data_IF_896206052099
#
_entry.id   IF_896206052099
#
_cell.length_a   1.000
_cell.length_b   1.000
_cell.length_c   1.000
_cell.angle_alpha   90.00
_cell.angle_beta   90.00
_cell.angle_gamma   90.00
#
_symmetry.space_group_name_H-M   'P 1'
#
loop_
_entity.id
_entity.type
_entity.pdbx_description
1 polymer ?
#
# COMPACT_ATOMS: atom_id res chain seq x y z
N UNK A 1 -6.76 3.94 -19.74
CA UNK A 1 -6.11 4.09 -18.78
C UNK A 1 -6.54 3.15 -17.76
N UNK A 2 -5.81 2.37 -16.79
CA UNK A 2 -5.98 1.47 -15.83
C UNK A 2 -5.87 2.45 -14.54
N UNK A 3 -6.30 2.77 -13.79
CA UNK A 3 -6.22 3.55 -11.84
C UNK A 3 -6.55 2.16 -11.20
N UNK A 4 -5.12 2.23 -10.26
CA UNK A 4 -5.01 1.56 -8.77
C UNK A 4 -5.25 2.65 -8.38
N UNK A 5 -6.06 2.56 -7.50
CA UNK A 5 -6.07 3.67 -6.11
C UNK A 5 -5.41 2.62 -4.82
N UNK A 6 -4.40 2.61 -4.23
CA UNK A 6 -4.23 1.69 -2.99
C UNK A 6 -4.54 3.08 -2.19
N UNK A 7 -5.08 2.76 -0.77
CA UNK A 7 -6.05 3.97 -0.25
C UNK A 7 -5.98 3.18 1.28
N UNK A 8 -6.39 4.39 2.69
CA UNK A 8 -6.12 3.60 4.09
C UNK A 8 -7.16 2.29 3.95
N UNK A 9 -8.52 1.96 3.64
CA UNK A 9 -9.38 0.92 3.91
C UNK A 9 -9.04 0.00 2.98
N UNK A 10 -8.79 -0.03 1.69
CA UNK A 10 -8.84 -0.96 0.86
C UNK A 10 -8.26 -0.22 -0.40
N UNK A 11 -8.39 -1.38 -1.29
CA UNK A 11 -7.54 -1.23 -2.92
C UNK A 11 -8.52 -0.92 -3.94
N UNK A 12 -8.23 -0.14 -4.76
CA UNK A 12 -9.77 -0.50 -5.74
C UNK A 12 -8.87 -0.24 -7.26
N UNK A 13 -9.45 -1.34 -8.16
CA UNK A 13 -8.45 -1.12 -9.49
C UNK A 13 -9.81 -0.58 -10.28
N UNK A 14 -9.86 -0.10 -11.46
CA UNK A 14 -10.71 0.79 -11.63
C UNK A 14 -10.22 1.53 -13.37
N UNK A 15 -10.25 0.35 -14.65
CA UNK A 15 -10.40 0.79 -15.95
C UNK A 15 -11.18 1.59 -16.40
N UNK A 16 -10.37 2.76 -17.07
CA UNK A 16 -10.99 4.01 -17.43
C UNK A 16 -11.11 3.65 -19.12
N UNK A 17 -12.00 3.47 -19.68
CA UNK A 17 -12.26 3.97 -21.40
C UNK A 17 -12.89 5.63 -21.43
N UNK A 18 -11.99 6.62 -22.46
CA UNK A 18 -12.36 7.47 -22.41
C UNK A 18 -13.06 8.59 -21.44
N UNK A 19 -12.49 8.22 -20.36
CA UNK A 19 -12.64 8.71 -19.05
C UNK A 19 -13.94 8.60 -18.27
N UNK A 20 -14.53 7.20 -18.77
CA UNK A 20 -15.85 6.60 -18.26
C UNK A 20 -15.14 5.21 -17.62
N UNK A 21 -15.46 4.83 -16.44
CA UNK A 21 -15.01 3.57 -15.58
C UNK A 21 -15.67 2.21 -16.19
N UNK A 22 -15.24 1.66 -16.40
CA UNK A 22 -15.78 0.00 -16.94
C UNK A 22 -16.12 -0.57 -15.81
N UNK A 23 -17.73 -0.46 -16.01
CA UNK A 23 -18.01 -0.84 -13.72
C UNK A 23 -18.14 -2.39 -13.97
N UNK A 24 -18.01 -3.42 -14.57
CA UNK A 24 -18.37 -4.46 -14.80
C UNK A 24 -16.43 -4.90 -14.37
N UNK A 25 -15.54 -4.34 -14.26
CA UNK A 25 -14.00 -4.76 -14.69
C UNK A 25 -13.79 -4.02 -13.23
N UNK A 26 -14.32 -3.35 -12.39
CA UNK A 26 -13.73 -2.51 -11.22
C UNK A 26 -13.51 -3.97 -10.25
N UNK A 27 -12.64 -3.67 -9.66
CA UNK A 27 -12.01 -5.09 -8.80
C UNK A 27 -11.66 -4.02 -7.86
N UNK A 28 -11.65 -4.59 -6.42
CA UNK A 28 -11.65 -4.23 -4.72
C UNK A 28 -11.08 -5.17 -4.37
N UNK A 29 -10.05 -4.97 -3.81
CA UNK A 29 -9.23 -5.73 -2.34
C UNK A 29 -9.29 -4.70 -1.22
N UNK A 30 -9.73 -5.69 -0.36
CA UNK A 30 -10.27 -5.41 0.90
C UNK A 30 -8.98 -5.21 2.02
N UNK A 31 -8.02 -4.68 1.24
CA UNK A 31 -6.58 -4.41 2.39
C UNK A 31 -6.23 -3.22 1.87
N UNK A 32 -5.82 -2.37 2.81
CA UNK A 32 -5.31 -0.70 2.67
C UNK A 32 -4.56 -0.60 3.91
N UNK A 33 -4.21 0.58 4.36
CA UNK A 33 -2.76 0.73 4.69
C UNK A 33 -3.68 0.68 5.92
N UNK A 34 -4.95 0.66 6.66
CA UNK A 34 -5.40 0.53 7.98
C UNK A 34 -5.51 -0.97 8.59
N UNK A 35 -5.42 -2.08 7.46
CA UNK A 35 -5.25 -3.58 7.74
C UNK A 35 -3.78 -3.89 8.13
N UNK A 36 -2.84 -3.08 7.24
CA UNK A 36 -1.57 -3.29 7.58
C UNK A 36 -1.20 -2.67 8.67
N UNK A 37 -1.45 -1.66 9.11
CA UNK A 37 -1.47 -0.89 10.44
C UNK A 37 -1.74 -1.81 11.73
N UNK A 38 -2.87 -2.45 11.29
CA UNK A 38 -3.22 -3.53 12.53
C UNK A 38 -2.64 -4.77 12.39
N UNK A 39 -2.53 -5.24 11.53
CA UNK A 39 -1.51 -6.70 11.31
C UNK A 39 0.06 -6.39 11.82
N UNK A 40 0.60 -5.03 11.23
CA UNK A 40 2.05 -4.94 11.90
C UNK A 40 1.75 -5.08 13.38
N UNK A 41 0.66 -4.33 13.90
CA UNK A 41 0.35 -4.00 15.61
C UNK A 41 0.03 -5.48 16.00
N UNK A 42 -0.12 -6.27 15.67
CA UNK A 42 -0.12 -7.84 16.02
C UNK A 42 0.74 -8.37 16.53
N UNK A 43 1.59 -8.45 15.02
CA UNK A 43 3.49 -8.80 14.74
C UNK A 43 4.02 -7.82 15.67
N UNK A 44 3.87 -6.97 16.02
CA UNK A 44 4.71 -6.63 17.29
C UNK A 44 4.34 -7.00 18.48
N UNK A 45 2.58 -6.86 19.00
CA UNK A 45 2.12 -7.43 20.12
C UNK A 45 2.96 -8.59 20.72
N UNK A 46 3.26 -9.56 19.81
CA UNK A 46 3.76 -10.57 19.92
C UNK A 46 5.08 -11.23 20.38
N UNK A 47 5.99 -10.17 19.61
CA UNK A 47 7.39 -10.57 19.85
C UNK A 47 7.93 -9.24 20.77
N UNK A 48 7.43 -8.49 21.27
CA UNK A 48 7.75 -7.13 22.08
C UNK A 48 6.93 -6.49 23.16
N UNK A 49 6.18 -5.56 22.84
CA UNK A 49 5.04 -4.67 23.96
C UNK A 49 3.90 -4.97 23.16
N UNK A 50 2.67 -4.49 23.92
CA UNK A 50 1.59 -4.43 23.60
C UNK A 50 1.07 -3.28 23.00
N UNK A 51 0.91 -3.40 21.22
CA UNK A 51 1.00 -2.01 20.66
C UNK A 51 0.04 -1.88 20.23
N UNK A 52 -1.32 -2.48 20.84
CA UNK A 52 -2.64 -2.43 20.08
C UNK A 52 -3.48 -1.32 20.50
N UNK A 53 -3.06 -0.91 21.19
CA UNK A 53 -4.20 0.65 21.41
C UNK A 53 -3.28 1.54 20.89
N UNK A 54 -2.00 1.76 20.67
CA UNK A 54 -1.18 2.50 19.72
C UNK A 54 -0.92 2.57 18.61
N UNK A 55 -2.21 2.39 17.73
CA UNK A 55 -1.99 3.05 16.14
C UNK A 55 -1.10 3.84 15.82
N UNK A 56 -1.59 4.89 16.13
CA UNK A 56 -0.66 6.17 15.51
C UNK A 56 0.77 5.72 15.40
N UNK A 57 1.57 5.59 16.52
CA UNK A 57 3.09 4.90 16.81
C UNK A 57 3.06 3.93 15.79
N UNK A 58 2.78 2.66 15.79
CA UNK A 58 2.44 1.93 14.64
C UNK A 58 2.24 1.99 12.91
N UNK A 59 1.44 3.39 13.25
CA UNK A 59 1.15 3.85 11.55
C UNK A 59 2.53 4.28 11.26
N UNK A 60 3.13 5.58 12.29
CA UNK A 60 4.41 5.98 11.66
C UNK A 60 5.67 5.35 11.17
N UNK A 61 6.16 3.93 12.35
CA UNK A 61 6.57 2.87 12.31
C UNK A 61 6.61 2.68 10.95
N UNK A 62 5.44 2.16 10.35
CA UNK A 62 5.08 1.65 9.17
C UNK A 62 5.58 2.42 8.36
N UNK A 63 5.06 3.39 8.02
CA UNK A 63 5.56 4.65 7.07
C UNK A 63 6.66 4.75 6.77
N UNK A 64 7.79 4.86 8.16
CA UNK A 64 9.10 5.12 8.36
C UNK A 64 10.19 4.14 7.92
N UNK A 65 9.73 2.74 7.81
CA UNK A 65 10.74 1.52 7.96
C UNK A 65 10.10 0.80 6.83
N UNK A 66 8.78 0.43 6.83
CA UNK A 66 8.44 -0.91 5.64
C UNK A 66 8.51 -0.59 4.11
N UNK A 67 8.60 -1.78 3.60
CA UNK A 67 8.89 -1.19 1.60
C UNK A 67 8.56 -2.51 1.27
N UNK A 68 8.18 -2.54 0.11
CA UNK A 68 7.90 -3.89 -0.91
C UNK A 68 9.39 -4.44 -1.16
N UNK A 69 9.34 -5.77 -0.82
CA UNK A 69 10.80 -6.78 -1.00
C UNK A 69 10.75 -6.95 -2.87
N UNK A 70 11.92 -6.82 -3.33
CA UNK A 70 12.07 -7.25 -5.08
C UNK A 70 12.46 -8.99 -5.29
N UNK A 71 12.34 -9.52 -3.82
CA UNK A 71 12.79 -10.88 -3.64
C UNK A 71 12.25 -11.57 -2.38
N UNK A 72 11.07 -11.42 -2.14
CA UNK A 72 10.45 -12.13 -0.58
C UNK A 72 11.22 -13.53 -0.68
N UNK A 73 11.23 -14.29 -0.76
CA UNK A 73 12.00 -15.44 0.13
C UNK A 73 13.16 -15.38 0.01
N UNK A 74 14.11 -14.79 -0.70
CA UNK A 74 15.49 -13.91 -0.45
C UNK A 74 15.75 -13.16 0.95
N UNK A 75 14.57 -12.40 1.56
CA UNK A 75 14.92 -11.27 2.11
C UNK A 75 14.19 -12.67 3.67
N UNK A 76 13.45 -13.53 3.25
CA UNK A 76 12.80 -14.13 4.32
C UNK A 76 13.69 -14.76 4.94
N UNK A 77 14.85 -15.48 4.04
CA UNK A 77 16.12 -16.39 4.66
C UNK A 77 17.39 -15.37 5.33
N UNK A 78 17.34 -14.23 5.13
CA UNK A 78 17.94 -13.46 5.16
C UNK A 78 18.19 -13.03 6.93
N UNK A 79 16.39 -12.79 6.59
CA UNK A 79 15.66 -12.51 8.48
C UNK A 79 15.53 -13.68 9.36
N UNK A 80 16.07 -14.94 8.73
CA UNK A 80 15.35 -16.76 9.20
C UNK A 80 17.01 -16.60 10.31
N UNK A 81 16.36 -16.80 11.85
CA UNK A 81 16.92 -16.99 12.92
C UNK A 81 18.00 -18.62 12.56
N UNK A 82 17.79 -19.27 11.75
CA UNK A 82 18.18 -20.83 12.12
C UNK A 82 17.39 -21.77 12.79
N UNK A 83 18.45 -23.01 12.65
CA UNK A 83 17.18 -23.82 13.69
C UNK A 83 18.11 -23.96 14.72
N UNK A 84 17.09 -24.28 15.69
CA UNK A 84 17.56 -24.53 17.21
C UNK A 84 19.24 -24.51 17.79
N UNK A 85 19.73 -23.67 17.97
CA UNK A 85 21.34 -23.46 18.93
C UNK A 85 22.06 -22.70 17.67
N UNK A 86 21.82 -22.80 16.42
CA UNK A 86 22.58 -21.77 15.74
C UNK A 86 22.36 -20.36 14.96
N UNK A 87 22.48 -19.64 15.49
CA UNK A 87 21.57 -18.51 15.06
C UNK A 87 23.17 -18.09 13.61
N UNK A 88 22.06 -17.53 12.48
CA UNK A 88 22.90 -17.25 11.54
C UNK A 88 23.49 -15.72 11.25
N UNK A 89 24.90 -15.69 10.68
CA UNK A 89 25.08 -14.49 10.80
C UNK A 89 24.36 -13.46 10.40
N UNK A 90 23.88 -13.72 9.17
CA UNK A 90 22.32 -12.46 8.93
C UNK A 90 22.09 -11.98 9.86
N UNK A 91 21.07 -12.97 10.21
CA UNK A 91 20.03 -12.89 11.41
C UNK A 91 21.14 -12.18 12.48
N UNK A 92 22.22 -12.15 12.92
CA UNK A 92 22.98 -11.33 13.78
C UNK A 92 23.57 -9.84 13.36
N UNK A 93 23.96 -10.16 12.25
CA UNK A 93 24.18 -8.67 11.91
C UNK A 93 23.17 -7.60 10.85
N UNK A 94 21.93 -8.52 11.32
CA UNK A 94 20.55 -7.70 10.61
C UNK A 94 20.25 -7.86 8.98
N UNK A 95 21.69 -7.97 8.37
CA UNK A 95 21.40 -8.13 7.40
C UNK A 95 21.20 -6.87 6.26
N UNK A 96 21.12 -5.48 7.14
CA UNK A 96 20.60 -4.81 6.31
C UNK A 96 18.87 -4.14 6.10
N UNK A 97 18.66 -4.94 6.30
CA UNK A 97 17.79 -5.31 6.86
C UNK A 97 15.99 -5.08 8.03
N UNK A 98 17.30 -5.52 8.95
CA UNK A 98 16.67 -4.78 10.49
C UNK A 98 16.88 -3.34 10.78
N UNK A 99 16.15 -2.76 11.21
CA UNK A 99 16.18 -1.52 11.76
C UNK A 99 15.65 -1.82 13.22
N UNK A 100 16.01 -0.91 13.92
CA UNK A 100 15.83 -0.03 15.83
C UNK A 100 15.27 0.72 15.65
N UNK A 101 13.81 0.70 15.80
CA UNK A 101 12.50 2.26 16.49
C UNK A 101 12.74 2.39 17.81
N UNK A 102 12.85 3.55 18.11
CA UNK A 102 12.99 4.19 19.20
C UNK A 102 11.72 5.04 19.48
N UNK A 103 11.07 4.26 20.61
CA UNK A 103 9.69 4.59 20.69
C UNK A 103 10.04 6.28 21.54
N UNK A 104 8.55 7.02 20.79
CA UNK A 104 8.45 8.37 21.84
C UNK A 104 8.19 8.32 23.03
N UNK A 105 9.00 9.34 23.71
CA UNK A 105 9.19 9.45 25.02
C UNK A 105 7.52 10.51 25.72
N UNK A 106 7.11 10.98 24.69
CA UNK A 106 6.35 12.31 24.51
C UNK A 106 6.51 13.35 25.80
N UNK A 107 7.86 13.73 26.45
CA UNK A 107 8.59 14.65 27.32
C UNK A 107 9.58 15.35 26.24
N UNK A 108 10.67 14.59 25.79
CA UNK A 108 11.49 15.16 24.75
C UNK A 108 10.96 14.99 23.71
N UNK A 109 10.76 13.74 22.66
CA UNK A 109 10.33 13.37 21.39
C UNK A 109 8.87 13.01 21.43
N UNK A 110 8.34 13.66 20.51
CA UNK A 110 6.76 13.49 20.02
C UNK A 110 6.37 12.29 19.14
N UNK A 111 7.69 12.09 18.49
CA UNK A 111 7.42 11.27 17.22
C UNK A 111 9.47 9.95 17.74
N UNK A 112 8.65 8.98 17.14
CA UNK A 112 9.70 8.06 17.00
C UNK A 112 10.83 8.08 16.34
N UNK A 113 12.08 7.52 16.21
CA UNK A 113 12.93 8.12 15.33
C UNK A 113 13.78 6.20 15.12
N UNK A 114 13.86 5.72 13.61
CA UNK A 114 14.69 5.12 13.21
C UNK A 114 15.80 4.96 13.28
N UNK A 115 16.25 4.09 13.42
CA UNK A 115 18.31 3.79 13.75
C UNK A 115 18.59 2.45 12.80
N UNK A 116 19.75 2.33 12.39
CA UNK A 116 20.10 1.17 11.77
C UNK A 116 21.12 0.32 13.11
N UNK A 117 20.07 -0.83 12.43
CA UNK A 117 20.76 -1.78 13.64
C UNK A 117 22.07 -2.29 14.25
N UNK A 118 22.26 -1.99 15.22
CA UNK A 118 23.92 -2.39 16.06
C UNK A 118 23.68 -3.87 16.77
N UNK A 119 23.78 -4.63 16.56
CA UNK A 119 24.24 -5.92 17.29
C UNK A 119 24.80 -6.03 18.70
N UNK A 120 25.88 -4.96 18.64
CA UNK A 120 26.44 -4.79 20.22
C UNK A 120 25.44 -3.76 20.85
N UNK A 121 25.20 -2.65 20.49
CA UNK A 121 24.10 -1.74 21.48
C UNK A 121 22.72 -2.81 21.73
N UNK A 122 22.13 -3.59 20.71
CA UNK A 122 20.94 -4.53 21.29
C UNK A 122 21.13 -5.45 22.62
N UNK A 123 22.25 -5.94 22.29
CA UNK A 123 22.85 -6.66 23.45
C UNK A 123 22.90 -6.29 24.54
N UNK A 124 23.34 -4.69 24.59
CA UNK A 124 23.41 -3.62 25.63
C UNK A 124 22.64 -3.18 26.09
N UNK A 125 21.54 -2.86 25.41
CA UNK A 125 20.08 -1.90 25.41
C UNK A 125 19.23 -2.98 25.92
N UNK A 126 19.95 -4.61 25.71
CA UNK A 126 18.43 -5.27 26.16
C UNK A 126 18.94 -5.50 27.57
N UNK A 127 20.11 -5.94 28.39
CA UNK A 127 20.43 -6.31 29.20
C UNK A 127 20.14 -5.06 30.15
N UNK A 128 20.41 -3.75 29.84
CA UNK A 128 19.80 -2.11 30.01
C UNK A 128 18.07 -2.76 30.81
N UNK A 129 17.20 -2.87 29.67
CA UNK A 129 16.04 -3.00 29.79
C UNK A 129 15.53 -4.35 31.02
N UNK A 130 16.28 -5.39 30.94
CA UNK A 130 16.32 -6.09 31.86
C UNK A 130 16.41 -5.59 33.30
N UNK A 131 17.06 -4.66 33.57
CA UNK A 131 17.83 -4.25 34.79
C UNK A 131 17.21 -3.00 34.94
N UNK A 132 15.90 -2.71 34.39
CA UNK A 132 15.02 -1.74 34.50
C UNK A 132 15.63 -0.40 34.32
N UNK A 133 16.89 -0.35 33.94
CA UNK A 133 17.92 0.95 33.77
C UNK A 133 17.98 1.93 32.05
N UNK A 134 16.74 0.97 31.28
CA UNK A 134 16.65 1.46 30.40
C UNK A 134 15.93 3.17 29.95
N UNK A 135 16.78 4.11 29.51
CA UNK A 135 16.43 5.37 29.39
C UNK A 135 15.34 5.71 28.35
N UNK A 136 15.76 4.56 26.49
CA UNK A 136 15.24 4.75 25.80
C UNK A 136 14.00 3.24 25.37
N UNK A 137 12.83 3.22 25.37
CA UNK A 137 12.32 2.07 24.97
C UNK A 137 12.48 1.80 22.89
N UNK A 138 13.54 0.90 22.60
CA UNK A 138 13.39 0.77 21.25
C UNK A 138 12.89 -0.90 20.89
N UNK A 139 12.60 -0.53 19.91
CA UNK A 139 11.98 -1.94 18.93
C UNK A 139 12.87 -2.84 17.78
N UNK A 140 13.19 -3.39 17.92
CA UNK A 140 13.82 -3.83 16.96
C UNK A 140 12.98 -4.59 15.45
N UNK A 141 12.97 -4.15 14.58
CA UNK A 141 11.80 -4.25 13.38
C UNK A 141 12.50 -4.97 12.27
N UNK A 142 12.17 -6.22 11.81
CA UNK A 142 12.72 -7.45 11.29
C UNK A 142 12.13 -7.39 9.82
N UNK A 143 11.31 -8.51 9.88
CA UNK A 143 10.79 -9.22 8.62
C UNK A 143 9.22 -8.74 8.54
N UNK A 144 8.51 -8.42 9.31
CA UNK A 144 7.43 -7.15 9.63
C UNK A 144 7.78 -5.88 8.38
N UNK A 145 8.72 -5.97 8.28
CA UNK A 145 9.28 -4.40 7.28
C UNK A 145 8.67 -4.70 5.87
N UNK A 146 8.87 -5.74 5.31
CA UNK A 146 9.12 -6.32 4.02
C UNK A 146 7.47 -7.09 4.08
N UNK A 147 7.12 -7.90 5.22
CA UNK A 147 5.98 -9.12 5.21
C UNK A 147 4.36 -8.16 5.56
N UNK A 148 4.81 -6.85 5.93
CA UNK A 148 3.16 -6.08 6.59
C UNK A 148 2.76 -5.94 5.16
N UNK A 149 3.72 -5.13 4.11
CA UNK A 149 3.42 -4.74 2.70
C UNK A 149 3.33 -5.48 1.45
N UNK A 150 3.69 -7.06 1.56
CA UNK A 150 3.51 -7.97 1.02
C UNK A 150 2.48 -8.46 0.95
N UNK A 151 1.28 -8.29 1.91
CA UNK A 151 -0.31 -8.92 1.94
C UNK A 151 -0.91 -7.82 0.58
N UNK A 152 -0.37 -6.89 0.43
CA UNK A 152 -1.15 -6.48 -0.99
C UNK A 152 -0.73 -7.33 -1.99
N UNK A 153 0.45 -7.91 -1.90
CA UNK A 153 0.62 -8.94 -3.26
C UNK A 153 -0.13 -10.41 -2.87
N UNK A 154 0.35 -10.51 -1.83
CA UNK A 154 -0.09 -12.11 -1.65
C UNK A 154 -1.16 -12.06 -0.08
N UNK A 155 -2.36 -11.43 -0.39
CA UNK A 155 -3.63 -11.86 0.96
C UNK A 155 -3.56 -13.14 1.50
N UNK A 156 -3.24 -14.25 1.00
CA UNK A 156 -3.56 -15.60 1.31
C UNK A 156 -2.68 -16.33 2.42
N UNK A 157 -1.68 -15.22 2.71
CA UNK A 157 -0.77 -15.67 3.69
C UNK A 157 -1.13 -15.28 4.92
N UNK A 158 -2.20 -14.45 5.54
CA UNK A 158 -2.66 -14.10 6.61
C UNK A 158 -4.49 -14.77 6.58
N UNK A 159 -4.80 -15.81 5.54
CA UNK A 159 -6.05 -16.34 5.41
C UNK A 159 -7.40 -15.79 4.72
N UNK A 160 -6.80 -14.31 4.11
CA UNK A 160 -7.75 -13.98 3.31
C UNK A 160 -7.91 -14.21 1.89
N UNK A 161 -9.02 -14.81 1.82
CA UNK A 161 -9.59 -15.49 0.42
C UNK A 161 -10.18 -14.52 -0.98
N UNK A 162 -8.87 -13.70 -1.31
CA UNK A 162 -8.93 -12.37 -2.04
C UNK A 162 -6.97 -12.92 -2.91
N UNK A 163 -7.38 -12.05 -4.16
CA UNK A 163 -6.51 -12.21 -4.82
C UNK A 163 -5.43 -11.41 -4.39
N UNK A 164 -4.54 -11.41 -4.85
CA UNK A 164 -3.36 -10.11 -5.18
C UNK A 164 -3.59 -8.85 -6.10
N UNK A 165 -2.74 -8.03 -5.62
CA UNK A 165 -3.07 -6.78 -6.50
C UNK A 165 -2.60 -7.20 -8.08
N UNK A 166 -1.57 -8.04 -8.68
CA UNK A 166 -1.49 -8.05 -9.81
C UNK A 166 -2.89 -8.90 -10.42
N UNK A 167 -3.05 -9.86 -9.32
CA UNK A 167 -3.96 -11.11 -10.03
C UNK A 167 -5.04 -10.48 -10.09
N UNK A 168 -5.58 -9.21 -9.15
CA UNK A 168 -6.91 -8.27 -9.44
C UNK A 168 -7.13 -7.70 -10.61
N UNK A 169 -6.22 -7.17 -11.07
CA UNK A 169 -5.95 -6.19 -12.34
C UNK A 169 -6.02 -7.41 -13.11
N UNK A 170 -5.77 -8.49 -13.42
CA UNK A 170 -5.54 -9.49 -14.64
C UNK A 170 -6.83 -9.87 -14.49
N UNK A 171 -7.54 -10.37 -13.57
CA UNK A 171 -9.21 -10.27 -13.32
C UNK A 171 -9.75 -9.40 -13.83
N UNK A 172 -9.56 -8.23 -13.54
CA UNK A 172 -10.21 -7.34 -14.55
C UNK A 172 -10.16 -6.73 -15.89
N UNK A 173 -9.07 -7.50 -15.85
CA UNK A 173 -8.62 -7.06 -17.47
C UNK A 173 -9.73 -8.41 -18.52
N UNK A 174 -9.72 -9.58 -17.91
CA UNK A 174 -10.49 -10.77 -18.31
C UNK A 174 -11.80 -10.16 -18.47
N UNK A 175 -12.49 -9.20 -17.93
CA UNK A 175 -13.72 -8.96 -17.90
C UNK A 175 -14.14 -8.04 -19.44
N UNK A 176 -13.28 -7.45 -20.01
CA UNK A 176 -12.83 -7.03 -20.91
C UNK A 176 -12.12 -7.21 -22.45
N UNK A 177 -12.98 -6.54 -23.41
CA UNK A 177 -11.94 -7.16 -24.44
C UNK A 177 -10.89 -7.05 -25.09
N UNK A 178 -9.98 -8.03 -25.18
CA UNK A 178 -8.67 -8.33 -25.59
C UNK A 178 -7.94 -7.13 -26.08
N UNK A 179 -8.76 -6.63 -26.98
CA UNK A 179 -8.40 -5.07 -27.77
C UNK A 179 -7.86 -3.86 -26.96
N UNK A 180 -8.89 -4.25 -26.07
CA UNK A 180 -8.36 -2.90 -24.55
C UNK A 180 -7.40 -2.77 -23.86
N UNK A 181 -6.72 -4.27 -23.42
CA UNK A 181 -5.45 -4.72 -22.64
C UNK A 181 -4.30 -3.23 -23.18
N UNK A 182 -3.85 -3.44 -24.44
CA UNK A 182 -2.57 -3.07 -24.74
C UNK A 182 -2.75 -1.61 -23.87
N UNK A 183 -3.71 -1.20 -24.67
CA UNK A 183 -3.67 0.66 -23.85
C UNK A 183 -4.29 1.10 -22.23
N UNK A 184 -4.88 -0.02 -21.91
CA UNK A 184 -4.78 -0.11 -20.31
C UNK A 184 -3.86 -0.03 -19.63
N UNK A 185 -2.92 -1.38 -20.16
CA UNK A 185 -1.28 -1.78 -19.41
C UNK A 185 -0.42 -1.13 -19.73
N UNK A 186 -0.60 -0.52 -21.09
CA UNK A 186 0.66 0.59 -21.42
C UNK A 186 0.14 2.62 -20.52
N UNK A 187 -0.65 2.48 -19.70
CA UNK A 187 -1.41 3.44 -18.97
C UNK A 187 -1.71 2.66 -17.83
N UNK A 188 -0.80 2.48 -16.49
CA UNK A 188 -1.36 2.09 -15.29
C UNK A 188 -0.76 3.09 -14.81
N UNK A 189 -1.81 3.89 -13.84
CA UNK A 189 -1.72 4.78 -12.88
C UNK A 189 -1.81 4.59 -11.49
N UNK A 190 -0.91 4.64 -10.43
CA UNK A 190 -0.85 3.99 -9.21
C UNK A 190 -1.16 5.52 -8.45
N UNK A 191 -1.92 5.59 -7.26
CA UNK A 191 -2.61 6.79 -6.63
C UNK A 191 -2.81 5.75 -4.89
N UNK A 192 -3.01 6.89 -3.97
CA UNK A 192 -3.12 6.76 -2.32
C UNK A 192 -1.72 6.44 -2.12
N UNK A 193 -2.13 6.67 -0.20
CA UNK A 193 -1.08 6.52 0.53
C UNK A 193 -0.13 5.31 0.87
N UNK A 194 -1.21 3.87 0.30
CA UNK A 194 -0.18 2.52 0.35
C UNK A 194 0.40 2.26 -1.06
N UNK A 195 0.75 3.16 -2.09
CA UNK A 195 1.36 3.16 -3.31
C UNK A 195 2.80 3.97 -3.02
N UNK A 196 3.38 4.63 -1.82
CA UNK A 196 4.54 5.06 -0.87
C UNK A 196 5.53 4.24 -1.14
N UNK A 197 4.98 2.88 -0.67
CA UNK A 197 5.88 1.82 0.35
C UNK A 197 7.38 1.86 -1.37
N UNK A 198 8.24 1.82 -0.56
CA UNK A 198 9.37 1.90 -1.59
C UNK A 198 9.55 0.15 -2.35
N UNK A 199 9.83 0.59 -3.35
CA UNK A 199 9.46 -1.25 -4.67
C UNK A 199 8.19 -1.53 -4.80
N UNK A 200 7.51 -0.71 -4.18
CA UNK A 200 6.00 -0.96 -4.63
C UNK A 200 5.24 -1.05 -6.22
N UNK A 201 5.91 -0.06 -7.19
CA UNK A 201 5.81 0.20 -8.60
C UNK A 201 6.06 -0.47 -9.06
N UNK A 202 8.18 -1.14 -8.91
CA UNK A 202 8.79 -1.94 -9.28
C UNK A 202 8.12 -3.72 -9.56
N UNK A 203 8.06 -3.53 -8.12
CA UNK A 203 7.00 -4.93 -7.82
C UNK A 203 5.62 -4.89 -8.37
N UNK A 204 4.56 -4.44 -8.74
CA UNK A 204 3.43 -4.70 -9.48
C UNK A 204 4.10 -4.29 -11.07
N UNK A 205 4.84 -3.76 -11.06
CA UNK A 205 5.15 -3.92 -13.12
C UNK A 205 5.69 -5.36 -13.36
N UNK A 206 6.68 -5.98 -12.37
CA UNK A 206 7.44 -6.82 -12.57
C UNK A 206 6.50 -8.26 -12.57
N UNK A 207 4.98 -8.50 -11.36
CA UNK A 207 4.35 -9.40 -11.57
C UNK A 207 3.16 -9.04 -12.71
N UNK A 208 2.59 -8.10 -12.83
CA UNK A 208 2.23 -7.88 -14.06
C UNK A 208 2.62 -8.50 -15.80
N UNK A 209 3.87 -7.93 -15.74
CA UNK A 209 4.57 -8.30 -17.03
C UNK A 209 4.35 -9.93 -16.91
N UNK A 210 4.78 -10.65 -15.77
CA UNK A 210 4.57 -12.43 -15.64
C UNK A 210 3.37 -13.11 -16.02
N UNK A 211 1.89 -11.99 -15.85
CA UNK A 211 0.85 -12.28 -15.94
C UNK A 211 0.00 -12.13 -17.37
N UNK A 212 0.43 -11.18 -17.71
CA UNK A 212 0.10 -10.88 -19.14
C UNK A 212 0.44 -10.89 -20.50
N UNK A 213 0.09 -11.04 -21.49
CA UNK A 213 1.12 -11.61 -22.72
C UNK A 213 1.86 -10.68 -23.27
N UNK A 214 3.61 -11.08 -23.43
CA UNK A 214 4.24 -10.78 -24.22
C UNK A 214 4.50 -9.38 -24.85
N UNK A 215 3.09 -9.25 -25.77
CA UNK A 215 3.02 -8.32 -27.17
C UNK A 215 2.66 -7.29 -26.09
N UNK A 216 2.08 -7.37 -24.94
CA UNK A 216 1.43 -5.96 -24.16
C UNK A 216 2.64 -5.32 -23.34
N UNK A 217 2.78 -4.36 -23.83
CA UNK A 217 3.57 -2.95 -22.88
C UNK A 217 3.66 -2.56 -21.72
N UNK A 218 3.75 -3.37 -20.03
CA UNK A 218 3.81 -2.96 -19.36
C UNK A 218 4.03 -1.54 -18.60
N UNK A 219 3.09 -0.46 -18.34
CA UNK A 219 3.87 0.61 -17.60
C UNK A 219 3.01 0.91 -16.59
N UNK A 220 3.55 1.10 -15.30
CA UNK A 220 3.15 1.72 -14.25
C UNK A 220 3.87 2.70 -13.51
N UNK A 221 3.00 3.65 -13.37
CA UNK A 221 3.12 5.06 -12.81
C UNK A 221 2.68 5.35 -11.97
N UNK A 222 3.35 6.35 -11.19
CA UNK A 222 3.12 6.78 -9.90
C UNK A 222 3.19 8.53 -9.41
N UNK A 223 2.29 9.33 -9.68
CA UNK A 223 2.21 10.96 -9.37
C UNK A 223 3.46 10.88 -8.28
N UNK A 224 3.89 12.46 -8.88
CA UNK A 224 4.89 12.76 -7.61
C UNK A 224 4.38 13.19 -6.12
N UNK A 225 2.88 13.01 -6.10
CA UNK A 225 2.35 13.32 -4.96
C UNK A 225 0.82 12.11 -5.27
N UNK A 226 0.85 11.48 -4.79
CA UNK A 226 0.36 10.00 -4.99
C UNK A 226 -1.28 10.15 -3.71
N UNK A 227 -0.77 11.62 -2.81
CA UNK A 227 -1.85 11.09 -1.94
C UNK A 227 -2.94 12.14 -1.98
N UNK A 228 -2.56 13.51 -3.06
CA UNK A 228 -3.31 14.25 -3.25
C UNK A 228 -3.71 14.72 -4.96
N UNK A 229 -3.37 13.78 -5.58
CA UNK A 229 -2.73 13.99 -7.09
C UNK A 229 -4.56 13.86 -7.42
N UNK A 230 -5.31 12.82 -6.38
CA UNK A 230 -6.77 12.96 -7.13
C UNK A 230 -7.74 14.00 -6.72
N UNK A 231 -7.51 14.77 -5.38
CA UNK A 231 -7.72 16.56 -5.42
C UNK A 231 -7.35 17.16 -6.60
N UNK A 232 -6.16 17.47 -7.06
CA UNK A 232 -5.62 18.11 -8.03
C UNK A 232 -6.53 17.90 -8.96
N UNK A 233 -6.71 16.18 -9.43
CA UNK A 233 -7.52 16.13 -10.58
C UNK A 233 -8.88 16.84 -10.34
N UNK A 234 -10.03 16.32 -9.33
CA UNK A 234 -10.76 17.07 -9.20
C UNK A 234 -10.97 18.59 -9.00
N UNK A 235 -10.12 19.60 -8.64
CA UNK A 235 -10.06 20.80 -8.72
C UNK A 235 -9.83 21.29 -9.90
N UNK A 236 -8.67 20.09 -10.97
CA UNK A 236 -8.98 20.37 -12.67
C UNK A 236 -10.09 20.31 -13.08
N UNK A 237 -11.13 19.28 -12.72
CA UNK A 237 -11.84 19.19 -13.34
C UNK A 237 -13.06 20.02 -12.78
N UNK A 238 -13.71 20.73 -11.64
CA UNK A 238 -14.36 21.98 -11.02
C UNK A 238 -13.91 23.32 -11.94
N UNK A 239 -12.61 23.36 -12.47
CA UNK A 239 -12.35 24.73 -13.28
C UNK A 239 -12.37 24.43 -15.01
N UNK A 240 -13.12 22.96 -15.05
CA UNK A 240 -13.04 22.70 -16.91
C UNK A 240 -14.05 23.69 -17.19
N UNK A 241 -13.83 23.95 -18.63
CA UNK A 241 -14.77 25.16 -19.22
C UNK A 241 -16.13 24.50 -19.49
N UNK A 242 -16.49 23.14 -19.67
CA UNK A 242 -17.38 22.67 -19.69
C UNK A 242 -17.95 21.53 -18.35
N UNK A 243 -17.48 22.41 -17.37
CA UNK A 243 -18.23 21.91 -16.15
C UNK A 243 -19.68 21.87 -16.12
N UNK A 244 -20.05 23.25 -16.74
CA UNK A 244 -21.47 23.46 -16.35
C UNK A 244 -22.86 22.16 -17.08
N UNK A 245 -22.03 21.69 -18.02
CA UNK A 245 -22.75 20.42 -18.83
C UNK A 245 -22.95 19.35 -18.23
N UNK A 246 -22.03 18.86 -16.94
CA UNK A 246 -22.55 17.95 -15.66
C UNK A 246 -22.39 18.00 -14.60
N UNK A 247 -22.61 19.90 -14.30
CA UNK A 247 -22.94 19.93 -13.45
C UNK A 247 -24.41 19.73 -12.84
N UNK A 248 -24.82 19.63 -11.89
CA UNK A 248 -26.35 19.32 -11.55
C UNK A 248 -26.94 20.43 -10.53
N UNK A 249 -27.80 21.61 -10.65
CA UNK A 249 -28.60 22.08 -9.70
C UNK A 249 -29.34 21.90 -8.30
N UNK A 250 -29.78 22.60 -7.89
CA UNK A 250 -30.37 22.16 -6.85
C UNK A 250 -32.17 21.69 -7.46
N UNK A 251 -32.30 22.64 -8.39
CA UNK A 251 -34.04 22.68 -8.49
C UNK A 251 -33.79 21.30 -9.68
N UNK A 252 -33.00 21.18 -10.57
CA UNK A 252 -33.03 20.21 -11.43
C UNK A 252 -33.47 18.67 -10.75
N UNK A 253 -32.11 18.37 -9.62
CA UNK A 253 -32.93 17.61 -8.06
C UNK A 253 -33.92 17.40 -8.14
N UNK A 254 -34.58 18.35 -7.71
CA UNK A 254 -35.90 18.66 -6.83
C UNK A 254 -37.41 18.17 -7.97
N UNK A 255 -36.56 18.38 -9.07
CA UNK A 255 -37.71 17.96 -10.32
C UNK A 255 -37.36 16.79 -10.82
N UNK A 256 -36.35 16.02 -10.80
CA UNK A 256 -35.99 14.40 -11.50
C UNK A 256 -35.56 13.14 -10.41
N UNK A 257 -35.28 13.98 -9.34
CA UNK A 257 -34.99 12.84 -8.08
C UNK A 257 -33.53 12.25 -8.34
N UNK A 258 -33.20 11.35 -7.57
CA UNK A 258 -31.59 10.59 -7.58
C UNK A 258 -31.23 10.29 -8.39
N UNK A 259 -32.00 9.17 -9.08
CA UNK A 259 -32.18 8.12 -10.57
C UNK A 259 -31.93 9.11 -11.27
N UNK A 260 -32.35 9.93 -11.96
CA UNK A 260 -31.99 10.62 -12.93
C UNK A 260 -30.05 11.13 -12.96
N UNK A 261 -29.97 12.30 -11.46
CA UNK A 261 -28.45 12.61 -11.24
C UNK A 261 -27.74 11.01 -11.55
N UNK A 262 -28.23 10.08 -11.46
CA UNK A 262 -26.76 8.52 -10.82
C UNK A 262 -26.66 8.55 -12.82
N UNK A 263 -27.42 8.95 -13.63
CA UNK A 263 -27.50 8.65 -14.98
C UNK A 263 -26.65 9.65 -15.38
N UNK A 264 -26.76 11.03 -15.07
CA UNK A 264 -26.30 12.28 -15.74
C UNK A 264 -24.68 12.02 -15.35
N UNK A 265 -24.18 11.50 -14.20
CA UNK A 265 -22.86 11.97 -13.34
C UNK A 265 -22.20 10.58 -14.08
N UNK A 266 -23.00 9.53 -14.59
CA UNK A 266 -22.65 8.15 -15.49
C UNK A 266 -21.91 8.87 -16.74
N UNK A 267 -22.59 9.45 -17.59
CA UNK A 267 -22.28 9.73 -18.61
C UNK A 267 -20.44 10.52 -18.86
N UNK A 268 -20.13 11.36 -17.87
CA UNK A 268 -18.84 12.22 -17.54
C UNK A 268 -18.98 13.23 -18.72
N UNK A 269 -17.74 13.69 -18.87
CA UNK A 269 -16.88 15.55 -19.58
C UNK A 269 -16.97 14.99 -21.26
N UNK A 270 -16.48 14.23 -21.27
CA UNK A 270 -16.07 13.69 -22.72
C UNK A 270 -17.17 13.62 -24.06
N UNK A 271 -18.15 13.56 -23.53
CA UNK A 271 -19.19 13.22 -24.58
C UNK A 271 -18.84 14.91 -25.39
N UNK A 272 -18.12 15.32 -26.10
CA UNK A 272 -18.59 16.47 -27.45
C UNK A 272 -18.42 16.16 -28.29
#
# INVERSE_FOLDING_TARGET
MLVVDSGFSHTTITPLLGGRPLHSAIRRIDIGGKFLTNYMARLISLRHFDMRNDLYIVNEMKEASCYVSADFKADLERTWKGTRGEKRQDYLSGAGIVKDYVLPDFHTRHKGILREYDPAQHTKSKKLAAMGESEEDVLTLRNERFAVPELIFRPSDVGMRQPGLADAIQQSLHELPIGLWPGLLANIVVVGGSSLFDGFIQRLQKELVQLVPDDCIVRVARPADPITNTWYGAANMANHPNIDKVAVTKQEYEEHGSAWIARRFSTGLLTS
#
